data_IF_024115549753
#
_entry.id   IF_024115549753
#
_cell.length_a   1.000
_cell.length_b   1.000
_cell.length_c   1.000
_cell.angle_alpha   90.00
_cell.angle_beta   90.00
_cell.angle_gamma   90.00
#
_symmetry.space_group_name_H-M   'P 1'
#
loop_
_entity.id
_entity.type
_entity.pdbx_description
1 polymer ?
#
# COMPACT_ATOMS: atom_id res chain seq x y z
N UNK A 1 7.65 8.50 11.59
CA UNK A 1 8.47 9.57 10.27
C UNK A 1 7.72 9.75 9.19
N UNK A 2 7.48 11.39 8.81
CA UNK A 2 6.74 11.43 8.23
C UNK A 2 7.41 11.49 6.95
N UNK A 3 6.92 11.13 5.93
CA UNK A 3 7.40 11.36 4.48
C UNK A 3 7.00 12.45 3.94
N UNK A 4 8.07 13.68 3.84
CA UNK A 4 7.52 14.75 3.21
C UNK A 4 8.35 14.44 1.52
N UNK A 5 7.59 14.50 0.63
CA UNK A 5 7.50 14.58 -0.44
C UNK A 5 8.66 16.02 -0.91
N UNK A 6 9.92 15.65 -0.77
CA UNK A 6 10.49 16.95 -1.37
C UNK A 6 10.33 17.18 -3.06
N UNK A 7 9.76 18.35 -2.73
CA UNK A 7 9.79 19.35 -4.34
C UNK A 7 10.92 19.51 -4.43
N UNK A 8 11.67 18.65 -5.15
CA UNK A 8 13.02 18.79 -6.17
C UNK A 8 13.09 20.16 -7.06
N UNK A 9 14.01 20.95 -6.98
CA UNK A 9 13.93 21.04 -8.45
C UNK A 9 14.48 20.61 -9.19
N UNK A 10 13.54 20.86 -10.68
CA UNK A 10 14.06 19.98 -11.69
C UNK A 10 15.78 19.80 -12.15
N UNK A 11 15.95 18.41 -11.70
CA UNK A 11 17.67 18.01 -12.10
C UNK A 11 17.88 18.50 -13.20
N UNK A 12 19.17 18.92 -13.17
CA UNK A 12 20.07 18.83 -14.51
C UNK A 12 20.16 17.95 -15.54
N UNK A 13 19.45 17.18 -15.01
CA UNK A 13 19.35 15.33 -15.44
C UNK A 13 18.02 15.35 -17.10
N UNK A 14 17.91 16.45 -16.87
CA UNK A 14 16.46 16.61 -18.24
C UNK A 14 16.74 17.37 -19.02
N UNK A 15 18.25 18.04 -19.68
CA UNK A 15 18.39 19.05 -20.29
C UNK A 15 17.94 17.91 -22.21
N UNK A 16 17.26 19.08 -22.84
CA UNK A 16 16.38 18.62 -23.60
C UNK A 16 15.36 17.59 -23.70
N UNK A 17 14.03 17.26 -22.52
CA UNK A 17 13.39 16.98 -22.97
C UNK A 17 12.16 17.48 -22.03
N UNK A 18 11.02 17.66 -22.65
CA UNK A 18 9.92 18.49 -21.63
C UNK A 18 9.46 17.92 -20.12
N UNK A 19 9.27 18.63 -19.41
CA UNK A 19 9.11 18.16 -17.89
C UNK A 19 8.13 16.96 -18.08
N UNK A 20 7.03 17.30 -18.80
CA UNK A 20 5.79 16.16 -19.26
C UNK A 20 6.23 14.89 -19.54
N UNK A 21 7.21 14.81 -20.70
CA UNK A 21 7.61 13.67 -21.36
C UNK A 21 7.87 12.84 -19.92
N UNK A 22 9.49 13.17 -19.41
CA UNK A 22 10.11 12.84 -18.51
C UNK A 22 9.08 12.11 -17.33
N UNK A 23 7.76 12.93 -16.96
CA UNK A 23 6.76 12.63 -16.15
C UNK A 23 6.30 11.47 -16.21
N UNK A 24 6.11 11.04 -17.63
CA UNK A 24 4.74 10.27 -18.43
C UNK A 24 5.91 8.83 -18.05
N UNK A 25 7.00 8.98 -18.32
CA UNK A 25 7.94 7.71 -18.62
C UNK A 25 8.20 7.20 -16.93
N UNK A 26 8.34 8.44 -16.50
CA UNK A 26 8.78 7.90 -14.59
C UNK A 26 7.61 7.54 -13.93
N UNK A 27 6.24 8.12 -14.24
CA UNK A 27 5.06 7.50 -13.94
C UNK A 27 4.78 5.98 -14.27
N UNK A 28 4.66 5.79 -15.98
CA UNK A 28 4.53 4.25 -16.70
C UNK A 28 5.44 3.04 -15.26
N UNK A 29 6.93 3.61 -15.66
CA UNK A 29 7.76 3.20 -15.02
C UNK A 29 7.45 2.41 -13.53
N UNK A 30 7.01 3.62 -12.95
CA UNK A 30 6.86 3.04 -11.73
C UNK A 30 6.19 1.98 -11.46
N UNK A 31 4.42 2.71 -12.19
CA UNK A 31 3.34 1.23 -12.36
C UNK A 31 4.15 -0.24 -12.56
N UNK A 32 4.71 -0.24 -13.46
CA UNK A 32 5.06 -1.59 -13.75
C UNK A 32 5.85 -2.18 -12.70
N UNK A 33 6.92 -1.66 -12.44
CA UNK A 33 7.67 -1.66 -10.95
C UNK A 33 6.70 -1.98 -9.90
N UNK A 34 5.99 -0.99 -9.25
CA UNK A 34 5.33 -1.39 -8.34
C UNK A 34 4.16 -1.91 -8.01
N UNK A 35 3.32 -2.15 -9.04
CA UNK A 35 2.50 -2.90 -9.24
C UNK A 35 2.59 -4.51 -8.66
N UNK A 36 3.48 -4.82 -9.15
CA UNK A 36 3.61 -6.34 -8.18
C UNK A 36 4.52 -6.18 -7.07
N UNK A 37 5.01 -5.34 -6.59
CA UNK A 37 4.56 -4.83 -4.94
C UNK A 37 3.47 -4.93 -4.60
N UNK A 38 2.43 -3.95 -4.50
CA UNK A 38 1.31 -3.69 -4.04
C UNK A 38 0.40 -5.24 -4.43
N UNK A 39 0.64 -5.55 -5.30
CA UNK A 39 -0.15 -7.33 -4.99
C UNK A 39 0.59 -7.91 -4.06
N UNK A 40 2.18 -8.18 -4.00
CA UNK A 40 2.32 -8.97 -2.39
C UNK A 40 2.03 -8.16 -1.26
N UNK A 41 1.90 -7.05 -1.48
CA UNK A 41 1.97 -6.13 0.00
C UNK A 41 0.05 -6.27 0.58
N UNK A 42 -0.43 -6.26 -0.57
CA UNK A 42 -2.28 -6.81 -0.73
C UNK A 42 -2.48 -8.41 -0.23
N UNK A 43 -1.68 -9.07 -1.03
CA UNK A 43 -2.09 -10.58 -0.71
C UNK A 43 -0.99 -10.86 0.87
N UNK A 44 -0.11 -10.21 1.22
CA UNK A 44 0.18 -10.06 3.03
C UNK A 44 -1.10 -9.77 3.95
N UNK A 45 -1.24 -8.80 3.74
CA UNK A 45 -2.37 -7.82 4.46
C UNK A 45 -3.17 -9.17 4.79
N UNK A 46 -3.90 -9.92 3.15
CA UNK A 46 -4.75 -10.56 3.66
C UNK A 46 -5.05 -11.63 4.11
N UNK A 47 -3.84 -12.25 4.11
CA UNK A 47 -3.03 -13.30 4.97
C UNK A 47 -2.97 -13.17 6.15
N UNK A 48 -2.66 -12.12 7.10
CA UNK A 48 -2.53 -11.62 8.52
C UNK A 48 -3.65 -11.64 8.62
N UNK A 49 -4.33 -10.91 7.99
CA UNK A 49 -6.07 -10.60 8.54
C UNK A 49 -6.77 -12.02 8.89
N UNK A 50 -7.09 -12.88 8.23
CA UNK A 50 -7.17 -13.95 7.94
C UNK A 50 -6.48 -14.78 9.26
N UNK A 51 -5.25 -14.89 9.22
CA UNK A 51 -4.78 -15.38 10.20
C UNK A 51 -5.39 -15.01 11.87
N UNK A 52 -5.52 -13.74 11.81
CA UNK A 52 -6.45 -13.06 13.16
C UNK A 52 -7.09 -14.18 13.81
N UNK A 53 -8.20 -15.22 13.06
CA UNK A 53 -8.55 -15.98 13.40
C UNK A 53 -8.07 -17.11 14.07
N UNK A 54 -7.20 -17.69 13.41
CA UNK A 54 -6.24 -18.61 13.76
C UNK A 54 -5.83 -18.66 14.86
N UNK A 55 -4.88 -17.40 15.18
CA UNK A 55 -4.30 -17.13 16.12
C UNK A 55 -5.22 -16.92 17.36
N UNK A 56 -6.17 -16.48 17.49
CA UNK A 56 -7.30 -16.35 18.56
C UNK A 56 -7.51 -17.90 18.89
N UNK A 57 -7.77 -19.03 17.86
CA UNK A 57 -8.06 -19.91 18.63
C UNK A 57 -7.18 -20.48 18.79
N UNK A 58 -6.04 -20.57 18.37
CA UNK A 58 -4.05 -21.07 18.93
C UNK A 58 -4.19 -20.52 20.88
N UNK A 59 -4.39 -19.68 20.67
CA UNK A 59 -4.70 -18.91 21.87
C UNK A 59 -5.25 -19.40 23.22
N UNK A 60 -6.64 -19.38 22.41
CA UNK A 60 -7.89 -19.97 23.31
C UNK A 60 -7.27 -21.35 24.02
N UNK A 61 -7.14 -22.15 23.09
CA UNK A 61 -6.44 -23.33 23.16
C UNK A 61 -5.42 -23.36 24.32
N UNK A 62 -4.71 -22.80 23.89
CA UNK A 62 -3.54 -22.49 25.04
C UNK A 62 -3.91 -22.31 26.40
N UNK A 63 -4.99 -21.09 26.31
CA UNK A 63 -5.65 -20.73 27.59
C UNK A 63 -6.27 -22.02 28.33
N UNK A 64 -7.10 -22.63 27.94
CA UNK A 64 -7.82 -24.15 28.28
C UNK A 64 -6.84 -25.24 28.56
N UNK A 65 -5.84 -25.39 28.21
CA UNK A 65 -4.61 -26.16 28.77
C UNK A 65 -4.16 -25.67 29.92
N UNK A 66 -4.10 -24.31 29.95
CA UNK A 66 -3.64 -23.92 31.29
C UNK A 66 -4.44 -23.72 32.45
N UNK A 67 -5.42 -24.88 32.24
CA UNK A 67 -6.69 -24.58 33.24
C UNK A 67 -7.96 -23.36 33.15
N UNK A 68 -8.05 -22.86 31.99
CA UNK A 68 -9.32 -21.57 31.62
C UNK A 68 -10.21 -22.52 31.37
N UNK A 69 -11.28 -22.86 32.11
CA UNK A 69 -12.31 -23.64 31.93
C UNK A 69 -13.45 -23.38 30.69
N UNK A 70 -13.99 -22.26 30.58
CA UNK A 70 -14.93 -21.84 29.80
C UNK A 70 -14.24 -20.79 28.53
N UNK A 71 -14.72 -21.55 27.04
CA UNK A 71 -15.04 -20.65 26.21
C UNK A 71 -14.61 -19.06 26.21
N UNK A 72 -15.58 -18.39 26.98
CA UNK A 72 -16.09 -17.28 27.30
C UNK A 72 -14.60 -16.40 28.18
N UNK A 73 -14.25 -17.23 29.09
CA UNK A 73 -12.95 -16.92 29.49
C UNK A 73 -11.57 -16.85 28.64
N UNK A 74 -11.52 -18.05 28.13
CA UNK A 74 -10.56 -18.47 27.44
C UNK A 74 -10.39 -17.48 26.34
N UNK A 75 -11.53 -16.81 25.44
CA UNK A 75 -11.63 -15.66 24.50
C UNK A 75 -11.02 -14.71 24.98
N UNK A 76 -11.43 -14.59 26.27
CA UNK A 76 -10.92 -12.77 26.62
C UNK A 76 -9.51 -12.91 27.43
N UNK A 77 -8.83 -14.14 27.52
CA UNK A 77 -7.49 -14.53 27.70
C UNK A 77 -6.74 -14.12 26.53
N UNK A 78 -7.04 -14.77 25.33
CA UNK A 78 -6.78 -15.07 23.77
C UNK A 78 -6.69 -12.80 23.61
N UNK A 79 -7.54 -12.65 23.75
CA UNK A 79 -7.61 -11.21 23.38
C UNK A 79 -6.69 -10.18 24.01
N UNK A 80 -6.54 -10.44 24.69
CA UNK A 80 -5.69 -9.96 26.19
C UNK A 80 -4.22 -10.06 26.06
N UNK A 81 -3.88 -11.42 25.73
CA UNK A 81 -2.28 -11.53 25.44
C UNK A 81 -1.72 -10.78 24.33
N UNK A 82 -0.49 -11.23 25.11
CA UNK A 82 0.73 -9.63 23.95
C UNK A 82 0.96 -10.64 22.48
N UNK A 83 0.74 -11.81 22.53
CA UNK A 83 0.70 -12.63 20.58
C UNK A 83 -0.34 -11.74 20.42
N UNK A 84 -1.42 -11.57 20.57
CA UNK A 84 -2.53 -11.12 20.24
C UNK A 84 -2.63 -10.08 19.79
N UNK A 85 -2.04 -8.77 20.52
CA UNK A 85 -1.96 -7.36 20.63
C UNK A 85 -0.29 -7.37 19.38
N UNK A 86 0.29 -7.81 19.33
CA UNK A 86 1.47 -8.24 18.41
C UNK A 86 1.05 -8.23 16.96
N UNK A 87 -0.05 -9.16 16.95
CA UNK A 87 -0.33 -9.66 15.25
C UNK A 87 -1.67 -8.83 15.02
N UNK A 88 -2.15 -7.84 16.06
CA UNK A 88 -3.04 -6.44 15.34
C UNK A 88 -2.27 -5.66 14.73
N UNK A 89 -0.80 -5.50 15.24
CA UNK A 89 0.25 -4.28 15.16
C UNK A 89 0.62 -4.48 13.83
N UNK A 90 0.78 -6.17 13.36
CA UNK A 90 1.29 -6.43 12.41
C UNK A 90 0.56 -6.27 11.18
N UNK A 91 -0.72 -6.44 11.55
CA UNK A 91 -2.04 -5.89 10.29
C UNK A 91 -1.91 -4.75 10.09
N UNK A 92 -1.43 -3.63 11.18
CA UNK A 92 -1.59 -2.20 10.65
C UNK A 92 -0.45 -2.10 10.12
N UNK A 93 0.95 -2.26 10.42
CA UNK A 93 1.63 -2.39 9.52
C UNK A 93 1.87 -2.69 8.14
N UNK A 94 0.98 -3.86 8.06
CA UNK A 94 0.75 -4.44 6.54
C UNK A 94 -0.70 -3.79 5.89
N UNK A 95 -1.24 -3.13 6.82
CA UNK A 95 -2.32 -2.46 6.01
C UNK A 95 -1.77 -1.46 5.80
N UNK A 96 -0.72 -0.57 6.28
CA UNK A 96 -0.36 0.91 6.04
C UNK A 96 0.79 0.62 4.70
N UNK A 97 1.06 -0.44 4.93
CA UNK A 97 2.49 -0.36 3.67
C UNK A 97 1.55 -1.12 2.21
N UNK A 98 0.45 -1.53 2.46
CA UNK A 98 -0.42 -1.91 1.42
C UNK A 98 -1.17 -0.77 0.70
N UNK A 99 -1.87 0.42 1.45
CA UNK A 99 -2.44 1.35 1.21
C UNK A 99 -1.44 2.54 0.55
N UNK A 100 0.00 2.66 1.54
CA UNK A 100 1.36 3.54 0.58
C UNK A 100 1.44 3.36 -0.76
N UNK A 101 1.26 1.82 -1.16
CA UNK A 101 2.00 1.52 -2.56
C UNK A 101 0.48 1.75 -3.35
N UNK A 102 -0.51 1.56 -2.70
CA UNK A 102 -1.97 1.88 -3.72
C UNK A 102 -2.14 3.09 -4.02
N UNK A 103 -1.71 4.19 -3.34
CA UNK A 103 -1.54 5.73 -3.50
C UNK A 103 -1.01 6.32 -4.50
N UNK A 104 0.51 5.52 -3.98
CA UNK A 104 1.51 5.85 -4.94
C UNK A 104 1.17 5.63 -6.35
N UNK A 105 0.69 4.80 -7.10
CA UNK A 105 -0.11 3.98 -7.83
C UNK A 105 -1.19 4.80 -8.41
N UNK A 106 -2.00 5.05 -7.70
CA UNK A 106 -3.09 5.87 -7.91
C UNK A 106 -2.57 7.23 -8.59
N UNK A 107 -1.71 8.13 -7.63
CA UNK A 107 -0.83 9.08 -8.61
C UNK A 107 0.03 9.11 -9.49
N UNK A 108 0.74 8.09 -9.65
CA UNK A 108 1.28 7.71 -10.89
C UNK A 108 0.34 7.43 -12.02
N UNK A 109 -1.21 7.06 -12.09
CA UNK A 109 -1.74 6.52 -13.09
C UNK A 109 -2.33 8.16 -13.30
N UNK A 110 -2.81 9.13 -12.37
CA UNK A 110 -3.78 10.26 -12.31
C UNK A 110 -2.18 11.49 -13.19
N UNK A 111 -0.96 11.06 -12.97
CA UNK A 111 0.26 11.71 -14.30
C UNK A 111 -0.35 11.60 -15.49
N UNK A 112 -0.85 10.04 -15.56
CA UNK A 112 -0.97 9.59 -17.15
C UNK A 112 -2.04 9.88 -17.39
N UNK A 113 -2.76 10.23 -16.85
CA UNK A 113 -4.18 10.68 -17.53
C UNK A 113 -4.33 12.17 -17.49
N UNK A 114 -3.17 13.00 -16.65
CA UNK A 114 -3.02 14.28 -17.05
C UNK A 114 -2.11 14.58 -18.49
N UNK A 115 -1.24 13.40 -18.47
CA UNK A 115 -0.63 13.78 -19.62
C UNK A 115 -1.25 13.25 -20.65
N UNK A 116 -1.90 12.35 -21.08
CA UNK A 116 -2.91 11.99 -22.27
C UNK A 116 -4.40 13.49 -22.55
N UNK A 117 -4.56 13.59 -21.34
CA UNK A 117 -5.23 15.43 -21.42
C UNK A 117 -4.69 16.77 -22.30
N UNK A 118 -3.29 16.12 -22.06
CA UNK A 118 -2.23 17.29 -22.44
C UNK A 118 -2.66 17.17 -23.85
N UNK A 119 -1.85 16.20 -24.04
CA UNK A 119 -1.71 15.20 -25.93
C UNK A 119 -2.70 15.57 -26.44
N UNK A 120 -3.76 15.37 -25.94
CA UNK A 120 -4.82 15.63 -26.57
C UNK A 120 -5.51 16.84 -27.09
N UNK A 121 -5.63 17.84 -26.37
CA UNK A 121 -5.47 19.11 -26.11
C UNK A 121 -4.49 19.78 -27.61
N UNK A 122 -3.60 19.25 -27.34
CA UNK A 122 -2.43 19.76 -28.12
C UNK A 122 -2.69 19.02 -29.80
N UNK A 123 -2.82 18.22 -29.96
CA UNK A 123 -3.25 17.69 -31.27
C UNK A 123 -4.45 18.63 -31.91
N UNK A 124 -5.38 18.32 -30.72
CA UNK A 124 -6.29 19.70 -31.15
C UNK A 124 -6.16 21.15 -31.59
N UNK A 125 -5.29 21.81 -30.76
CA UNK A 125 -4.88 22.97 -30.72
C UNK A 125 -3.66 22.86 -32.26
N UNK A 126 -2.64 22.00 -32.97
CA UNK A 126 -1.99 21.03 -34.10
C UNK A 126 -2.88 21.73 -35.01
N UNK A 127 -4.30 20.82 -35.14
CA UNK A 127 -5.36 20.75 -36.09
C UNK A 127 -5.73 22.34 -36.56
N UNK A 128 -5.76 23.07 -35.78
CA UNK A 128 -6.84 24.35 -35.73
C UNK A 128 -6.05 25.47 -36.26
N UNK A 129 -4.43 25.00 -36.20
CA UNK A 129 -3.23 25.74 -36.77
C UNK A 129 -3.15 25.58 -37.71
#
# INVERSE_FOLDING_TARGET
>A
MHYVPRITKPSRFYKGKTMTEIDINTAVDFIYTHGKKYAEAKAHLAYVEEFRKSKKAMLMKHAMSNGVKTAASAEMEAYASLEYIEHLKAIEEATEQAEALRWALVAAQARVDVWRSLEASNRTMDRMG
#
